data_IF_864207143719
#
_entry.id   IF_864207143719
#
_cell.length_a   1.000
_cell.length_b   1.000
_cell.length_c   1.000
_cell.angle_alpha   90.00
_cell.angle_beta   90.00
_cell.angle_gamma   90.00
#
_symmetry.space_group_name_H-M   'P 1'
#
loop_
_entity.id
_entity.type
_entity.pdbx_description
1 polymer ?
#
# COMPACT_ATOMS: atom_id res chain seq x y z
N UNK A 1 1.16 14.11 -4.77
CA UNK A 1 0.96 12.96 -4.61
C UNK A 1 0.44 12.56 -3.34
N UNK A 2 -0.89 12.36 -3.40
CA UNK A 2 -1.58 11.91 -2.37
C UNK A 2 -1.06 11.01 -1.26
N UNK A 3 -0.59 9.87 -1.97
CA UNK A 3 0.37 8.71 -0.87
C UNK A 3 1.48 9.40 -0.96
N UNK A 4 2.50 9.98 -1.50
CA UNK A 4 3.38 11.06 -0.67
C UNK A 4 3.09 11.79 0.44
N UNK A 5 1.81 12.27 0.49
CA UNK A 5 1.34 12.94 2.21
C UNK A 5 1.32 11.92 3.05
N UNK A 6 0.83 11.19 2.80
CA UNK A 6 0.93 9.83 3.93
C UNK A 6 2.57 9.64 4.54
N UNK A 7 3.70 9.98 4.04
CA UNK A 7 4.72 9.93 4.44
C UNK A 7 4.83 8.50 4.18
N UNK A 8 4.57 7.85 3.05
CA UNK A 8 5.09 6.70 2.48
C UNK A 8 6.41 6.73 1.65
N UNK A 9 7.41 6.05 1.97
CA UNK A 9 8.88 5.81 0.86
C UNK A 9 8.17 5.75 -0.82
N UNK A 10 9.14 5.90 -1.09
CA UNK A 10 8.81 5.95 -2.68
C UNK A 10 9.06 4.36 -2.97
N UNK A 11 9.49 3.53 -2.67
CA UNK A 11 9.64 2.03 -3.12
C UNK A 11 8.35 1.44 -2.28
N UNK A 12 7.58 2.33 -1.18
CA UNK A 12 6.37 1.64 -0.87
C UNK A 12 4.97 2.29 -1.44
N UNK A 13 5.24 3.21 -2.17
CA UNK A 13 4.22 3.49 -3.13
C UNK A 13 4.27 2.55 -4.27
N UNK A 14 5.39 2.46 -5.37
CA UNK A 14 5.37 1.68 -6.24
C UNK A 14 4.92 0.13 -5.71
N UNK A 15 5.51 -0.59 -4.65
CA UNK A 15 4.73 -1.55 -4.38
C UNK A 15 2.95 -1.87 -4.37
N UNK A 16 2.53 -0.53 -3.46
CA UNK A 16 0.81 -0.16 -3.43
C UNK A 16 0.12 -0.42 -4.82
N UNK A 17 1.03 0.33 -5.93
CA UNK A 17 0.35 0.67 -6.78
C UNK A 17 0.21 -0.73 -7.64
N UNK A 18 1.05 -1.79 -7.61
CA UNK A 18 1.29 -2.75 -8.26
C UNK A 18 0.43 -4.04 -7.65
N UNK A 19 0.28 -3.30 -6.19
CA UNK A 19 -0.79 -4.54 -5.84
C UNK A 19 -2.35 -4.42 -5.96
N UNK A 20 -2.72 -2.96 -6.06
CA UNK A 20 -4.06 -2.31 -7.08
C UNK A 20 -3.75 -2.29 -8.23
N UNK A 21 -3.36 -2.72 -8.63
CA UNK A 21 -3.03 -2.26 -10.64
C UNK A 21 -3.87 -4.20 -10.85
N UNK A 22 -3.07 -5.06 -9.63
CA UNK A 22 -3.01 -6.32 -10.11
C UNK A 22 -4.13 -7.34 -9.28
N UNK A 23 -4.80 -6.50 -8.50
CA UNK A 23 -5.76 -6.81 -7.37
C UNK A 23 -5.16 -8.13 -6.56
N UNK A 24 -4.04 -8.14 -6.14
CA UNK A 24 -2.92 -9.22 -5.32
C UNK A 24 -2.01 -9.54 -6.33
N UNK A 25 -1.14 -9.50 -5.45
CA UNK A 25 0.06 -9.85 -6.27
C UNK A 25 1.45 -10.86 -5.08
N UNK A 26 2.02 -11.88 -5.57
CA UNK A 26 3.00 -12.25 -4.41
C UNK A 26 4.60 -11.68 -4.73
N UNK A 27 5.18 -11.70 -3.51
CA UNK A 27 6.01 -10.94 -3.60
C UNK A 27 7.24 -10.77 -4.75
N UNK A 28 7.58 -12.34 -5.29
CA UNK A 28 8.05 -12.75 -5.95
C UNK A 28 7.37 -11.77 -7.58
N UNK A 29 6.08 -11.71 -7.66
CA UNK A 29 5.67 -10.57 -8.97
C UNK A 29 6.00 -9.71 -8.81
N UNK A 30 5.63 -9.23 -7.76
CA UNK A 30 6.07 -7.50 -7.48
C UNK A 30 7.35 -6.86 -7.73
N UNK A 31 8.47 -8.05 -7.29
CA UNK A 31 9.66 -7.87 -7.71
C UNK A 31 10.17 -7.38 -8.96
N UNK A 32 9.66 -8.57 -9.64
CA UNK A 32 9.60 -8.70 -10.97
C UNK A 32 8.81 -7.76 -11.97
N UNK A 33 7.64 -7.09 -11.49
CA UNK A 33 6.91 -5.83 -12.10
C UNK A 33 7.69 -4.46 -11.83
N UNK A 34 7.89 -4.58 -10.48
CA UNK A 34 8.43 -3.34 -10.38
C UNK A 34 10.11 -2.88 -10.32
N UNK A 35 10.63 -3.71 -10.78
CA UNK A 35 12.34 -3.66 -10.89
C UNK A 35 12.86 -3.90 -9.40
N UNK A 36 12.03 -3.78 -7.86
CA UNK A 36 12.63 -4.15 -7.06
C UNK A 36 13.21 -5.19 -6.61
N UNK A 37 14.48 -5.06 -5.53
CA UNK A 37 14.80 -6.57 -5.60
C UNK A 37 13.73 -6.76 -4.22
N UNK A 38 13.67 -7.82 -3.71
CA UNK A 38 13.02 -8.87 -2.87
C UNK A 38 13.49 -8.41 -1.71
N UNK A 39 14.01 -8.12 -1.10
CA UNK A 39 14.34 -7.83 0.45
C UNK A 39 13.89 -6.22 0.63
N UNK A 40 14.26 -5.69 -0.43
CA UNK A 40 13.84 -4.30 -0.75
C UNK A 40 12.29 -3.66 -0.43
N UNK A 41 11.20 -4.91 -1.29
CA UNK A 41 9.97 -4.92 -0.82
C UNK A 41 9.52 -5.31 0.56
N UNK A 42 10.28 -6.56 0.91
CA UNK A 42 9.83 -7.27 2.36
C UNK A 42 10.14 -6.19 3.51
N UNK A 43 11.29 -4.71 3.33
CA UNK A 43 11.49 -3.80 4.01
C UNK A 43 10.00 -3.01 3.96
N UNK A 44 9.53 -2.70 3.19
CA UNK A 44 8.46 -1.72 2.91
C UNK A 44 6.90 -2.38 3.15
N UNK A 45 6.91 -3.67 3.38
CA UNK A 45 5.20 -4.43 3.53
C UNK A 45 5.02 -4.07 5.36
N UNK A 46 5.83 -3.82 5.75
CA UNK A 46 5.26 -3.93 7.35
C UNK A 46 4.66 -2.71 7.34
N UNK A 47 5.22 -0.93 6.45
CA UNK A 47 4.81 0.09 6.37
C UNK A 47 3.39 -0.06 6.37
N UNK A 48 3.64 -0.32 5.13
CA UNK A 48 1.73 -0.38 4.33
C UNK A 48 0.71 -1.41 5.29
N UNK A 49 1.31 -2.93 5.54
CA UNK A 49 0.86 -3.41 6.44
C UNK A 49 0.51 -1.90 7.79
N UNK A 50 0.79 -1.63 8.44
CA UNK A 50 0.60 -0.70 9.50
C UNK A 50 -0.13 0.62 9.40
N UNK A 51 -0.26 0.76 8.08
CA UNK A 51 -1.37 1.71 7.91
C UNK A 51 -2.25 1.51 7.16
N UNK A 52 -2.97 -0.27 7.08
CA UNK A 52 -4.30 -0.73 6.83
C UNK A 52 -4.09 -0.11 5.24
N UNK A 53 -3.01 -0.52 4.51
CA UNK A 53 -3.43 0.16 3.09
C UNK A 53 -3.47 -1.48 2.10
N UNK A 54 -2.49 -2.26 3.06
CA UNK A 54 -2.69 -3.41 2.02
C UNK A 54 -3.08 -4.85 3.56
N UNK A 55 -3.47 -5.80 2.47
CA UNK A 55 -2.94 -7.21 3.90
C UNK A 55 -2.99 -8.75 3.67
N UNK A 56 -2.25 -9.29 3.93
CA UNK A 56 -1.80 -10.88 3.45
C UNK A 56 -2.85 -11.71 3.75
N UNK A 57 -2.86 -12.21 2.61
CA UNK A 57 -3.95 -13.95 2.51
C UNK A 57 -2.65 -14.78 2.45
N UNK A 58 -2.70 -15.85 3.16
CA UNK A 58 -1.74 -17.15 2.83
C UNK A 58 -2.60 -17.91 1.82
N UNK A 59 -1.78 -17.95 0.79
CA UNK A 59 -2.30 -19.39 -0.28
C UNK A 59 -1.09 -20.41 0.18
N UNK A 60 -1.54 -21.41 0.26
CA UNK A 60 -0.83 -22.38 0.42
C UNK A 60 0.38 -22.22 1.68
N UNK A 61 1.20 -22.31 1.42
CA UNK A 61 3.07 -21.82 1.69
C UNK A 61 3.55 -20.30 1.51
N UNK A 62 2.38 -19.62 0.93
CA UNK A 62 3.01 -18.22 0.50
C UNK A 62 1.92 -17.37 0.72
N UNK A 63 2.74 -15.95 0.85
CA UNK A 63 1.81 -14.67 1.14
C UNK A 63 1.65 -14.21 -0.14
N UNK A 64 0.11 -13.52 -0.68
CA UNK A 64 -0.36 -12.87 -1.45
C UNK A 64 -1.28 -11.57 -1.00
N UNK A 65 -0.44 -10.46 -1.33
CA UNK A 65 -0.45 -8.84 -0.81
C UNK A 65 -1.44 -8.37 -1.65
N UNK A 66 -2.53 -7.62 -0.67
CA UNK A 66 -3.80 -7.18 -1.66
C UNK A 66 -3.91 -6.22 -0.98
N UNK A 67 -4.79 -5.36 -1.82
CA UNK A 67 -5.40 -4.00 -0.86
C UNK A 67 -6.33 -4.06 -0.39
N UNK A 68 -6.43 -3.35 0.71
CA UNK A 68 -8.29 -2.68 1.31
C UNK A 68 -9.17 -2.57 0.80
N UNK A 69 -10.27 -2.52 0.46
CA UNK A 69 -11.12 -2.20 -0.37
C UNK A 69 -11.16 -0.64 -0.44
N UNK A 70 -11.96 -0.14 -1.75
CA UNK A 70 -12.15 1.37 -1.90
C UNK A 70 -12.43 2.05 -0.74
N UNK A 71 -13.07 1.91 -0.07
CA UNK A 71 -13.97 2.06 1.15
C UNK A 71 -13.34 2.75 1.93
N UNK A 72 -12.32 1.70 2.66
CA UNK A 72 -11.53 2.32 3.51
C UNK A 72 -9.87 3.07 3.20
N UNK A 73 -9.67 3.53 1.63
CA UNK A 73 -8.91 3.85 1.47
C UNK A 73 -9.50 5.33 1.51
N UNK A 74 -10.68 5.41 1.15
CA UNK A 74 -12.09 6.52 1.06
C UNK A 74 -11.98 7.20 2.07
N UNK A 75 -12.11 6.16 3.25
CA UNK A 75 -12.12 7.36 4.80
C UNK A 75 -10.87 7.36 5.25
N UNK A 76 -9.84 7.39 4.99
CA UNK A 76 -8.72 7.66 5.08
C UNK A 76 -8.20 9.07 4.54
N UNK A 77 -8.98 9.09 3.37
CA UNK A 77 -8.67 10.75 2.42
C UNK A 77 -10.19 11.29 3.07
N UNK A 78 -11.03 10.76 3.15
CA UNK A 78 -12.13 11.69 3.93
C UNK A 78 -11.58 12.35 5.12
N UNK A 79 -11.06 11.59 5.82
CA UNK A 79 -10.40 12.19 7.39
C UNK A 79 -9.43 12.95 7.10
N UNK A 80 -7.98 12.78 6.13
CA UNK A 80 -7.35 14.18 5.86
C UNK A 80 -7.76 15.08 5.55
N UNK A 81 -9.13 15.33 4.77
CA UNK A 81 -9.72 16.46 3.93
C UNK A 81 -10.34 16.76 5.03
N UNK A 82 -10.88 16.50 6.00
CA UNK A 82 -11.61 16.69 7.12
C UNK A 82 -10.83 17.64 8.40
N UNK A 83 -9.32 16.99 7.95
CA UNK A 83 -8.38 17.75 8.84
C UNK A 83 -7.74 18.68 8.63
N UNK A 84 -7.28 18.88 7.24
CA UNK A 84 -7.51 20.41 6.17
C UNK A 84 -8.29 21.21 6.51
N UNK A 85 -9.69 20.90 6.10
CA UNK A 85 -10.93 21.98 6.71
C UNK A 85 -10.75 22.48 7.88
N UNK A 86 -10.86 21.59 9.20
CA UNK A 86 -10.76 22.17 10.29
C UNK A 86 -9.76 22.99 10.61
N UNK A 87 -8.24 23.39 9.68
CA UNK A 87 -7.46 23.80 9.99
C UNK A 87 -8.00 25.22 9.38
N UNK A 88 -8.44 25.37 7.92
CA UNK A 88 -9.06 26.30 7.02
C UNK A 88 -9.86 27.26 8.40
N UNK A 89 -10.66 26.71 9.10
CA UNK A 89 -11.80 26.79 9.63
C UNK A 89 -11.59 27.49 10.15
#
# INVERSE_FOLDING_TARGET
DLLSRLGLHTQSIAVYRDIIEHGGSFLQEISKRTGLERMSIYRRIPELLEKHLIYREQVGKRYRYRAHPPDTLREMLDTLSLELDSTIG
#
